data_IF_046503945110
#
_entry.id   IF_046503945110
#
_cell.length_a   1.000
_cell.length_b   1.000
_cell.length_c   1.000
_cell.angle_alpha   90.00
_cell.angle_beta   90.00
_cell.angle_gamma   90.00
#
_symmetry.space_group_name_H-M   'P 1'
#
loop_
_entity.id
_entity.type
_entity.pdbx_description
1 polymer ?
#
# COMPACT_ATOMS: atom_id res chain seq x y z
N UNK A 1 21.74 -64.58 25.67
CA UNK A 1 21.46 -63.15 25.98
C UNK A 1 19.99 -62.94 26.06
N UNK A 2 19.25 -62.73 27.00
CA UNK A 2 17.97 -62.64 27.14
C UNK A 2 17.39 -61.43 27.34
N UNK A 3 17.34 -60.70 26.34
CA UNK A 3 16.47 -59.12 26.69
C UNK A 3 15.49 -59.68 27.13
N UNK A 4 15.52 -58.04 28.37
CA UNK A 4 13.84 -58.17 29.00
C UNK A 4 12.84 -57.49 29.14
N UNK A 5 11.82 -58.44 28.09
CA UNK A 5 11.26 -57.12 28.11
C UNK A 5 10.33 -56.20 28.88
N UNK A 6 10.31 -54.80 29.00
CA UNK A 6 9.55 -54.13 29.74
C UNK A 6 8.61 -54.16 30.00
N UNK A 7 8.47 -53.97 31.60
CA UNK A 7 6.88 -54.30 32.22
C UNK A 7 5.78 -53.89 31.76
N UNK A 8 4.57 -54.53 31.68
CA UNK A 8 3.24 -53.92 31.38
C UNK A 8 3.05 -52.78 32.16
N UNK A 9 3.58 -52.37 33.14
CA UNK A 9 2.91 -50.86 33.90
C UNK A 9 3.45 -49.53 32.74
N UNK A 10 5.21 -50.06 32.33
CA UNK A 10 5.87 -48.97 31.56
C UNK A 10 5.01 -48.76 30.05
N UNK A 11 4.24 -49.89 29.75
CA UNK A 11 3.85 -49.75 28.33
C UNK A 11 2.21 -49.40 28.54
N UNK A 12 1.61 -49.27 29.73
CA UNK A 12 0.17 -48.46 30.00
C UNK A 12 0.63 -46.84 29.84
N UNK A 13 1.62 -46.58 31.24
CA UNK A 13 2.23 -45.45 31.41
C UNK A 13 2.48 -44.37 29.75
N UNK A 14 3.36 -44.65 29.17
CA UNK A 14 3.07 -44.80 27.03
C UNK A 14 2.43 -44.85 26.92
N UNK A 15 1.23 -45.44 26.76
CA UNK A 15 -0.14 -45.08 26.18
C UNK A 15 -0.74 -44.52 26.54
N UNK A 16 -0.97 -43.57 28.23
CA UNK A 16 -1.80 -42.79 28.69
C UNK A 16 -1.13 -41.57 28.07
N UNK A 17 0.57 -41.40 28.29
CA UNK A 17 1.15 -40.26 27.98
C UNK A 17 0.54 -39.53 26.62
N UNK A 18 0.70 -40.77 25.80
CA UNK A 18 0.44 -40.65 24.02
C UNK A 18 -1.33 -40.60 23.97
N UNK A 19 -1.82 -41.17 24.85
CA UNK A 19 -3.36 -40.53 24.75
C UNK A 19 -3.82 -39.22 25.04
N UNK A 20 -3.15 -38.43 25.78
CA UNK A 20 -2.69 -37.17 26.58
C UNK A 20 -2.44 -36.00 25.24
N UNK A 21 -0.92 -36.59 24.86
CA UNK A 21 -0.67 -35.58 23.72
C UNK A 21 -1.79 -35.68 22.59
N UNK A 22 -2.07 -37.04 22.31
CA UNK A 22 -3.35 -36.89 20.92
C UNK A 22 -4.71 -36.27 21.73
N UNK A 23 -4.68 -36.25 22.89
CA UNK A 23 -5.86 -35.29 23.05
C UNK A 23 -5.55 -34.04 22.90
N UNK A 24 -4.68 -33.28 23.59
CA UNK A 24 -4.08 -31.66 23.29
C UNK A 24 -4.02 -31.42 22.21
N UNK A 25 -3.51 -32.33 20.87
CA UNK A 25 -3.43 -31.83 19.39
C UNK A 25 -4.75 -32.39 18.76
N UNK A 26 -5.76 -33.04 19.04
CA UNK A 26 -7.40 -32.78 18.98
C UNK A 26 -7.76 -31.32 19.28
N UNK A 27 -7.22 -30.63 20.52
CA UNK A 27 -7.63 -29.41 21.04
C UNK A 27 -7.00 -28.22 20.42
N UNK A 28 -6.31 -28.11 19.19
CA UNK A 28 -5.52 -27.03 18.26
C UNK A 28 -6.74 -26.68 17.79
N UNK A 29 -6.96 -25.40 18.41
CA UNK A 29 -8.35 -24.61 17.35
C UNK A 29 -8.27 -24.63 16.37
N UNK A 30 -8.02 -25.06 15.48
CA UNK A 30 -7.35 -24.31 14.15
C UNK A 30 -8.00 -22.74 14.16
N UNK A 31 -7.45 -21.71 14.20
CA UNK A 31 -7.87 -20.22 14.28
C UNK A 31 -8.32 -19.60 12.60
N UNK A 32 -9.80 -20.38 12.42
CA UNK A 32 -10.22 -19.95 10.74
C UNK A 32 -10.30 -18.43 10.81
N UNK A 33 -9.35 -18.10 9.54
CA UNK A 33 -9.51 -16.38 9.44
C UNK A 33 -11.83 -15.96 9.12
N UNK A 34 -11.79 -15.60 9.72
CA UNK A 34 -13.40 -15.30 10.02
C UNK A 34 -13.84 -13.66 8.94
N UNK A 35 -14.73 -14.39 8.53
CA UNK A 35 -15.59 -13.11 7.39
C UNK A 35 -16.35 -12.13 8.68
N UNK A 36 -16.07 -10.67 8.34
CA UNK A 36 -16.60 -9.84 9.11
C UNK A 36 -17.02 -8.57 8.04
N UNK A 37 -18.35 -8.69 8.38
CA UNK A 37 -19.58 -7.82 7.46
C UNK A 37 -19.57 -6.51 8.35
N UNK A 38 -19.66 -5.16 7.24
CA UNK A 38 -20.23 -4.59 7.94
C UNK A 38 -21.40 -3.93 7.78
N UNK A 39 -22.45 -3.61 8.85
CA UNK A 39 -23.98 -3.48 8.71
C UNK A 39 -24.37 -1.97 9.36
N UNK A 40 -25.33 -1.26 9.04
CA UNK A 40 -26.25 -0.95 10.28
C UNK A 40 -25.64 0.67 9.64
N UNK A 41 -25.30 1.39 8.60
CA UNK A 41 -24.54 2.54 8.06
C UNK A 41 -23.31 2.86 8.67
N UNK A 42 -23.13 4.58 8.81
CA UNK A 42 -22.06 4.78 9.52
C UNK A 42 -21.53 4.48 11.20
N UNK A 43 -20.45 4.41 11.42
CA UNK A 43 -19.83 4.21 12.81
C UNK A 43 -18.80 4.28 13.40
N UNK A 44 -18.22 3.60 14.28
CA UNK A 44 -17.02 3.82 14.99
C UNK A 44 -16.79 2.41 14.32
N UNK A 45 -15.46 1.21 14.14
CA UNK A 45 -14.56 -0.02 13.78
C UNK A 45 -14.98 -0.52 15.17
N UNK A 46 -14.58 -0.25 16.06
CA UNK A 46 -14.99 -0.21 17.30
C UNK A 46 -16.41 -0.89 17.94
N UNK A 47 -17.43 -0.68 17.32
CA UNK A 47 -18.71 -1.02 17.80
C UNK A 47 -19.22 -1.96 16.93
N UNK A 48 -18.84 -3.05 18.25
CA UNK A 48 -19.98 -4.55 17.42
C UNK A 48 -20.80 -4.72 16.95
N UNK A 49 -22.01 -3.56 17.30
CA UNK A 49 -23.20 -3.43 16.29
C UNK A 49 -23.07 -3.38 15.44
N UNK A 50 -21.85 -3.20 14.78
CA UNK A 50 -22.08 -2.93 13.24
C UNK A 50 -21.38 -3.96 12.42
N UNK A 51 -20.86 -5.30 13.42
CA UNK A 51 -20.12 -6.45 12.89
C UNK A 51 -21.01 -7.65 12.70
N UNK A 52 -21.50 -8.39 11.60
CA UNK A 52 -22.24 -9.15 11.13
C UNK A 52 -21.14 -10.47 10.40
N UNK A 53 -21.76 -11.75 10.65
CA UNK A 53 -21.06 -12.64 10.19
C UNK A 53 -21.75 -12.88 8.66
N UNK A 54 -22.19 -12.56 8.34
CA UNK A 54 -23.22 -12.57 6.52
C UNK A 54 -23.32 -11.32 6.66
N UNK A 55 -23.32 -11.09 4.95
CA UNK A 55 -23.82 -10.03 4.13
C UNK A 55 -24.88 -9.52 4.58
N UNK A 56 -25.58 -8.04 5.27
CA UNK A 56 -26.78 -7.55 5.58
C UNK A 56 -27.56 -8.42 7.03
N UNK A 57 -26.89 -9.37 7.28
CA UNK A 57 -27.08 -9.86 8.55
C UNK A 57 -27.05 -9.10 9.47
N UNK A 58 -27.53 -9.64 10.68
CA UNK A 58 -27.43 -9.00 12.45
C UNK A 58 -25.85 -8.96 13.13
N UNK A 59 -25.93 -7.56 13.34
CA UNK A 59 -24.71 -6.83 13.81
C UNK A 59 -24.26 -7.74 15.20
N UNK A 60 -23.30 -7.59 15.70
CA UNK A 60 -22.67 -8.51 17.49
C UNK A 60 -22.73 -10.27 16.98
N UNK A 61 -22.22 -10.22 15.91
CA UNK A 61 -22.49 -11.08 15.53
C UNK A 61 -20.57 -12.10 16.19
N UNK A 62 -19.99 -10.79 16.60
CA UNK A 62 -18.58 -11.46 17.50
C UNK A 62 -18.16 -10.48 18.49
N UNK A 63 -17.30 -10.82 19.64
CA UNK A 63 -16.85 -10.57 20.56
C UNK A 63 -15.88 -9.93 20.80
N UNK A 64 -14.82 -9.53 19.12
CA UNK A 64 -14.35 -9.01 18.95
C UNK A 64 -14.36 -8.53 17.72
N UNK A 65 -13.40 -6.97 17.25
CA UNK A 65 -13.50 -6.35 15.81
C UNK A 65 -12.33 -7.43 14.96
N UNK A 66 -12.27 -7.18 13.73
CA UNK A 66 -11.83 -8.15 13.19
C UNK A 66 -10.58 -8.23 13.59
N UNK A 67 -9.15 -8.88 13.12
CA UNK A 67 -7.87 -9.26 13.11
C UNK A 67 -6.66 -9.39 12.15
N UNK A 68 -5.79 -9.55 12.16
CA UNK A 68 -4.87 -9.30 10.84
C UNK A 68 -5.43 -10.59 10.15
N UNK A 69 -5.58 -11.58 10.82
CA UNK A 69 -6.08 -13.33 10.52
C UNK A 69 -7.57 -12.93 9.47
N UNK A 70 -8.63 -12.19 9.70
CA UNK A 70 -9.99 -12.23 9.83
C UNK A 70 -9.93 -11.02 8.14
N UNK A 71 -11.03 -11.27 7.54
CA UNK A 71 -11.40 -11.19 6.12
C UNK A 71 -12.87 -9.88 6.07
N UNK A 72 -12.51 -8.76 6.13
CA UNK A 72 -13.37 -7.50 5.91
C UNK A 72 -13.96 -6.84 4.72
N UNK A 73 -15.61 -7.27 4.96
CA UNK A 73 -16.15 -6.70 3.69
C UNK A 73 -17.05 -5.68 4.23
N UNK A 74 -17.25 -4.65 2.94
CA UNK A 74 -18.20 -3.56 3.05
C UNK A 74 -19.12 -3.69 1.78
N UNK A 75 -20.07 -3.82 1.74
CA UNK A 75 -21.09 -4.53 0.61
C UNK A 75 -22.18 -3.44 0.12
N UNK A 76 -22.94 -3.98 -0.56
CA UNK A 76 -24.49 -3.27 -0.89
C UNK A 76 -25.46 -2.47 0.17
N UNK A 77 -25.11 -4.10 1.28
CA UNK A 77 -26.14 -3.79 2.50
C UNK A 77 -25.55 -3.69 3.69
N UNK A 78 -24.31 -2.89 3.77
CA UNK A 78 -23.33 -2.16 4.20
C UNK A 78 -23.88 -0.74 4.58
N UNK A 79 -24.62 -0.08 3.74
CA UNK A 79 -25.51 1.42 4.15
C UNK A 79 -26.57 1.43 3.20
N UNK A 80 -27.50 1.77 4.37
CA UNK A 80 -28.74 2.24 4.29
C UNK A 80 -29.08 3.64 3.65
N UNK A 81 -28.13 4.73 3.91
CA UNK A 81 -27.70 6.28 3.77
C UNK A 81 -26.52 6.22 2.73
N UNK A 82 -26.69 7.26 2.50
CA UNK A 82 -25.78 7.90 1.70
C UNK A 82 -24.74 8.57 2.25
N UNK A 83 -23.19 8.65 1.65
CA UNK A 83 -22.29 9.32 2.14
C UNK A 83 -21.97 9.10 4.08
N UNK A 84 -22.38 7.67 3.96
CA UNK A 84 -21.80 7.26 5.57
C UNK A 84 -20.00 7.49 5.57
N UNK A 85 -19.92 7.28 6.80
CA UNK A 85 -18.30 7.19 7.22
C UNK A 85 -18.43 6.35 8.45
N UNK A 86 -16.86 5.38 8.45
CA UNK A 86 -16.35 4.40 9.10
C UNK A 86 -15.57 4.81 10.12
N UNK A 87 -15.55 5.06 11.38
CA UNK A 87 -14.62 5.84 11.79
C UNK A 87 -13.49 5.18 12.28
N UNK A 88 -12.22 5.33 11.91
CA UNK A 88 -11.12 4.47 12.24
C UNK A 88 -10.02 5.43 13.31
N UNK A 89 -10.54 5.01 14.93
CA UNK A 89 -9.41 4.99 15.67
C UNK A 89 -8.72 4.08 16.18
N UNK A 90 -7.59 4.44 17.26
CA UNK A 90 -6.34 3.64 16.87
C UNK A 90 -5.94 3.17 15.66
N UNK A 91 -4.76 1.78 15.88
CA UNK A 91 -4.72 0.96 14.81
C UNK A 91 -5.54 0.39 14.53
N UNK A 92 -6.21 -0.51 13.58
CA UNK A 92 -7.32 -1.62 13.46
C UNK A 92 -6.46 -2.29 12.30
N UNK A 93 -6.84 -3.66 12.41
CA UNK A 93 -6.44 -4.66 11.34
C UNK A 93 -7.49 -5.74 10.54
N UNK A 94 -6.64 -6.06 9.82
CA UNK A 94 -6.93 -7.15 9.05
C UNK A 94 -5.82 -7.83 8.26
N UNK A 95 -6.74 -8.92 7.65
CA UNK A 95 -6.12 -10.05 6.74
C UNK A 95 -6.81 -9.45 5.31
N UNK A 96 -7.38 -9.89 4.02
CA UNK A 96 -8.28 -8.68 2.99
C UNK A 96 -9.01 -7.98 3.64
N UNK A 97 -9.24 -6.68 2.82
CA UNK A 97 -10.23 -5.78 2.74
C UNK A 97 -11.12 -5.96 1.44
N UNK A 98 -12.34 -6.07 1.28
CA UNK A 98 -12.85 -5.96 0.02
C UNK A 98 -14.27 -4.60 0.36
N UNK A 99 -14.33 -3.44 -0.44
CA UNK A 99 -15.17 -2.74 -0.80
C UNK A 99 -15.84 -3.27 -2.09
N UNK A 100 -17.23 -3.24 -2.13
CA UNK A 100 -17.76 -4.24 -3.49
C UNK A 100 -19.49 -3.34 -3.53
N UNK A 101 -19.98 -3.63 -4.97
CA UNK A 101 -21.14 -2.99 -5.15
C UNK A 101 -20.94 -1.54 -4.76
N UNK A 102 -22.67 -1.58 -4.74
CA UNK A 102 -23.01 0.16 -4.21
C UNK A 102 -22.92 0.24 -3.20
N UNK A 103 -21.85 0.90 -2.46
CA UNK A 103 -21.73 1.81 -1.29
C UNK A 103 -22.22 3.04 -0.69
N UNK A 104 -23.04 3.60 -1.94
CA UNK A 104 -23.15 4.86 -1.64
C UNK A 104 -22.69 5.46 -1.28
N UNK A 105 -21.62 6.04 -1.99
CA UNK A 105 -20.56 7.20 -1.21
C UNK A 105 -19.75 6.70 0.06
N UNK A 106 -20.01 5.83 0.66
CA UNK A 106 -19.41 5.72 1.68
C UNK A 106 -18.21 5.73 1.78
N UNK A 107 -17.21 6.11 3.22
CA UNK A 107 -15.86 6.35 3.18
C UNK A 107 -15.02 6.24 4.38
N UNK A 108 -13.99 6.17 4.85
CA UNK A 108 -13.45 5.90 5.53
C UNK A 108 -13.11 7.59 6.65
N UNK A 109 -13.35 7.77 7.54
CA UNK A 109 -12.95 9.14 8.46
C UNK A 109 -11.71 8.75 9.60
N UNK A 110 -10.63 9.35 9.95
CA UNK A 110 -9.69 9.65 10.67
C UNK A 110 -10.35 9.88 12.16
N UNK A 111 -9.98 9.28 12.59
CA UNK A 111 -10.52 9.52 14.36
C UNK A 111 -8.87 9.34 15.40
N UNK A 112 -8.95 9.69 16.30
CA UNK A 112 -7.67 9.90 16.98
C UNK A 112 -6.83 8.76 16.71
N UNK A 113 -5.59 9.17 16.33
CA UNK A 113 -4.42 8.00 15.82
C UNK A 113 -4.93 7.10 14.57
N UNK A 114 -5.66 7.15 13.96
CA UNK A 114 -6.81 6.04 13.33
C UNK A 114 -5.31 5.57 12.02
N UNK A 115 -5.12 4.50 12.12
CA UNK A 115 -4.80 4.04 11.48
C UNK A 115 -5.32 2.17 10.68
N UNK A 116 -4.96 2.19 9.45
CA UNK A 116 -5.47 0.90 8.89
C UNK A 116 -4.43 -0.28 8.41
N UNK A 117 -4.68 -1.27 9.03
CA UNK A 117 -3.57 -2.17 8.79
C UNK A 117 -4.05 -3.73 7.82
N UNK A 118 -3.66 -3.61 6.60
CA UNK A 118 -3.87 -4.63 6.22
C UNK A 118 -2.80 -5.70 5.72
N UNK A 119 -3.15 -6.72 5.42
CA UNK A 119 -2.07 -7.95 5.68
C UNK A 119 -2.30 -9.12 4.20
N UNK A 120 -3.40 -8.65 3.63
CA UNK A 120 -3.67 -9.09 2.75
C UNK A 120 -3.99 -8.51 1.38
N UNK A 121 -5.34 -8.69 0.35
CA UNK A 121 -5.70 -7.94 -0.76
C UNK A 121 -6.66 -6.65 0.07
N UNK A 122 -6.66 -5.50 -0.71
CA UNK A 122 -7.15 -4.41 -0.46
C UNK A 122 -7.60 -3.99 -1.93
N UNK A 123 -8.94 -3.93 -1.40
CA UNK A 123 -10.32 -4.05 -3.08
C UNK A 123 -11.15 -2.79 -2.55
N UNK A 124 -11.03 -1.84 -2.94
CA UNK A 124 -11.97 -0.95 -3.37
C UNK A 124 -12.79 -0.72 -4.13
N UNK A 125 -13.76 0.10 -4.09
CA UNK A 125 -15.04 0.08 -5.37
C UNK A 125 -15.08 1.07 -5.48
N UNK A 126 -15.30 1.34 -7.15
CA UNK A 126 -15.61 3.29 -7.87
C UNK A 126 -16.67 3.47 -7.16
N UNK A 127 -17.65 3.13 -6.61
CA UNK A 127 -18.98 3.92 -5.81
C UNK A 127 -18.29 4.77 -5.06
N UNK A 128 -17.29 4.08 -4.21
CA UNK A 128 -16.62 5.54 -3.17
C UNK A 128 -15.91 6.66 -4.04
N UNK A 129 -16.05 6.68 -5.55
CA UNK A 129 -15.00 7.78 -6.40
C UNK A 129 -15.22 9.61 -5.96
N UNK A 130 -16.92 9.33 -5.37
CA UNK A 130 -17.47 10.53 -5.56
C UNK A 130 -17.64 10.65 -3.58
N UNK A 131 -17.04 10.13 -2.89
CA UNK A 131 -16.79 10.48 -1.84
C UNK A 131 -15.52 11.26 -1.10
N UNK A 132 -15.81 12.16 -0.04
CA UNK A 132 -14.76 13.00 0.24
C UNK A 132 -13.03 12.01 0.46
N UNK A 133 -12.05 12.37 0.10
CA UNK A 133 -10.94 11.71 -0.04
C UNK A 133 -10.62 11.28 1.11
N UNK A 134 -10.65 9.84 1.13
CA UNK A 134 -9.86 9.03 2.34
C UNK A 134 -8.41 9.76 3.00
N UNK A 135 -8.83 9.93 4.31
CA UNK A 135 -7.81 10.84 5.13
C UNK A 135 -7.20 9.59 6.39
N UNK A 136 -7.69 8.48 6.44
CA UNK A 136 -6.89 7.64 7.18
C UNK A 136 -5.77 6.97 6.65
N UNK A 137 -4.78 7.00 7.37
CA UNK A 137 -3.69 5.98 7.07
C UNK A 137 -3.72 4.74 6.93
N UNK A 138 -3.23 4.09 5.67
CA UNK A 138 -2.98 2.48 5.30
C UNK A 138 -1.89 2.36 5.48
N UNK A 139 -1.27 0.67 6.30
CA UNK A 139 -0.24 0.54 6.45
C UNK A 139 -0.26 -0.98 5.77
N UNK A 140 0.58 -1.31 4.76
CA UNK A 140 0.26 -1.97 4.33
C UNK A 140 1.35 -3.92 4.54
N UNK A 141 0.63 -4.93 4.63
CA UNK A 141 1.79 -5.33 5.94
C UNK A 141 1.66 -6.88 5.64
N UNK A 142 1.96 -7.14 4.21
CA UNK A 142 1.62 -8.68 3.35
C UNK A 142 3.38 -9.41 3.68
N UNK A 143 3.15 -10.53 4.06
CA UNK A 143 3.66 -11.51 4.16
C UNK A 143 4.54 -12.25 2.95
N UNK A 144 3.53 -12.07 2.09
CA UNK A 144 3.93 -12.63 0.34
C UNK A 144 3.72 -11.76 -0.59
N UNK A 145 4.42 -12.23 -1.55
CA UNK A 145 4.53 -11.47 -3.03
C UNK A 145 3.39 -11.24 -3.96
N UNK A 146 2.21 -11.82 -3.66
CA UNK A 146 0.91 -11.78 -4.45
C UNK A 146 -0.11 -11.36 -4.02
N UNK A 147 -0.15 -10.36 -3.46
CA UNK A 147 -1.03 -9.58 -2.65
C UNK A 147 -1.41 -7.90 -3.75
N UNK A 148 -2.76 -7.82 -3.88
CA UNK A 148 -3.27 -6.92 -4.86
C UNK A 148 -4.07 -5.32 -3.84
N UNK A 149 -3.42 -4.67 -4.61
CA UNK A 149 -4.14 -3.33 -4.58
C UNK A 149 -4.69 -2.80 -5.70
N UNK A 150 -5.88 -2.77 -5.28
CA UNK A 150 -7.17 -2.05 -6.39
C UNK A 150 -7.49 -1.22 -5.68
N UNK A 151 -7.45 0.48 -6.32
CA UNK A 151 -7.64 1.15 -5.72
C UNK A 151 -8.99 1.92 -6.46
N UNK A 152 -9.61 1.83 -7.40
CA UNK A 152 -10.49 1.90 -8.37
C UNK A 152 -11.12 3.62 -8.48
N UNK A 153 -9.42 4.54 -8.40
CA UNK A 153 -9.52 5.42 -8.92
C UNK A 153 -10.32 6.36 -7.61
N UNK A 154 -10.57 5.80 -6.36
CA UNK A 154 -11.00 6.49 -5.14
C UNK A 154 -9.65 7.69 -4.83
N UNK A 155 -10.48 8.25 -4.31
CA UNK A 155 -9.58 9.41 -3.96
C UNK A 155 -9.05 9.09 -2.64
N UNK A 156 -7.80 9.41 -2.45
CA UNK A 156 -6.20 9.11 -1.42
C UNK A 156 -5.83 10.70 -0.72
N UNK A 157 -6.17 11.27 0.32
CA UNK A 157 -5.96 12.13 0.77
C UNK A 157 -4.66 12.31 1.99
N UNK A 158 -3.95 10.49 2.07
CA UNK A 158 -3.04 10.14 3.03
C UNK A 158 -1.97 9.42 2.92
N UNK A 159 -1.49 8.95 3.29
CA UNK A 159 -0.43 7.96 3.11
C UNK A 159 -0.69 6.26 2.86
N UNK A 160 -0.22 5.97 1.81
CA UNK A 160 -0.15 4.49 1.81
C UNK A 160 1.06 4.18 2.02
N UNK A 161 1.51 3.48 3.05
CA UNK A 161 2.75 2.76 3.51
C UNK A 161 3.19 0.80 3.22
N UNK A 162 4.13 0.98 2.74
CA UNK A 162 4.22 -0.45 2.27
C UNK A 162 5.55 -1.00 3.75
N UNK A 163 5.37 -1.83 4.69
CA UNK A 163 5.71 -2.02 5.55
C UNK A 163 6.54 -3.25 6.31
N UNK A 164 6.25 -4.04 5.65
CA UNK A 164 6.62 -5.32 5.34
C UNK A 164 7.81 -5.89 4.74
N UNK A 165 9.03 -6.25 5.19
CA UNK A 165 10.14 -6.98 4.01
C UNK A 165 9.31 -8.38 3.43
N UNK A 166 8.73 -8.76 3.73
CA UNK A 166 8.79 -10.44 2.94
C UNK A 166 7.40 -9.55 2.29
N UNK A 167 7.00 -8.34 1.93
CA UNK A 167 5.24 -7.84 1.19
C UNK A 167 5.94 -7.97 0.24
N UNK A 168 4.80 -8.03 -1.10
CA UNK A 168 4.80 -7.95 -2.22
C UNK A 168 3.35 -7.47 -2.98
N UNK A 169 3.43 -6.41 -3.45
CA UNK A 169 1.94 -5.72 -3.81
C UNK A 169 1.78 -5.56 -5.09
N UNK A 170 0.66 -5.96 -5.90
CA UNK A 170 0.36 -5.21 -7.27
C UNK A 170 -0.50 -4.30 -7.62
N UNK A 171 -0.73 -3.28 -7.84
CA UNK A 171 -1.51 -2.31 -8.47
C UNK A 171 -2.02 -2.79 -9.40
N UNK A 172 -3.34 -2.68 -9.48
CA UNK A 172 -4.31 -3.15 -10.66
C UNK A 172 -5.50 -2.59 -10.96
N UNK A 173 -5.42 -1.33 -10.26
CA UNK A 173 -6.13 0.22 -10.96
C UNK A 173 -5.60 1.39 -10.63
N UNK A 174 -6.23 2.35 -10.66
CA UNK A 174 -6.16 3.81 -11.16
C UNK A 174 -5.44 4.06 -9.02
N UNK A 175 -4.96 4.41 -9.02
CA UNK A 175 -4.24 5.29 -7.45
C UNK A 175 -4.17 6.98 -7.61
N UNK A 176 -5.86 7.63 -6.89
CA UNK A 176 -6.06 8.75 -7.15
C UNK A 176 -5.74 9.52 -5.95
N UNK A 177 -4.36 9.82 -5.76
CA UNK A 177 -3.75 10.30 -4.56
C UNK A 177 -4.27 12.34 -4.76
N UNK A 178 -4.64 12.68 -3.77
CA UNK A 178 -5.23 13.91 -3.73
C UNK A 178 -3.67 14.84 -3.21
N UNK A 179 -3.65 16.32 -3.32
CA UNK A 179 -2.66 17.08 -2.55
C UNK A 179 -2.33 16.58 -1.07
N UNK A 180 -0.92 16.33 -0.90
CA UNK A 180 -0.15 16.05 0.15
C UNK A 180 -0.26 14.19 -0.15
N UNK A 181 -0.83 13.51 -0.57
CA UNK A 181 -1.12 12.01 -0.44
C UNK A 181 0.13 11.65 -0.89
N UNK A 182 0.44 10.55 -0.25
CA UNK A 182 2.26 9.66 -0.37
C UNK A 182 2.04 8.57 -0.41
N UNK A 183 3.10 7.96 -1.06
CA UNK A 183 3.14 6.37 -1.22
C UNK A 183 4.41 6.43 -0.75
N UNK A 184 4.59 5.48 0.32
CA UNK A 184 6.23 5.32 1.17
C UNK A 184 6.21 3.42 1.01
N UNK A 185 7.33 3.42 0.55
CA UNK A 185 7.91 1.95 0.75
C UNK A 185 8.80 2.03 1.59
N UNK A 186 8.72 1.09 2.71
CA UNK A 186 9.36 1.21 3.71
C UNK A 186 9.96 0.28 3.86
N UNK A 187 9.54 -0.87 3.42
CA UNK A 187 10.60 -2.23 3.60
C UNK A 187 9.93 -3.42 2.60
N UNK A 188 8.73 -3.07 1.94
CA UNK A 188 8.02 -3.59 0.79
C UNK A 188 9.53 -4.63 0.12
N UNK A 189 9.21 -6.06 -0.41
CA UNK A 189 9.85 -6.30 -1.41
C UNK A 189 9.65 -6.15 -2.30
N UNK A 190 8.63 -6.33 -2.82
CA UNK A 190 7.56 -5.78 -4.07
C UNK A 190 6.65 -4.74 -4.17
N UNK A 191 6.85 -3.51 -4.60
CA UNK A 191 5.40 -3.11 -5.49
C UNK A 191 5.55 -2.27 -6.81
N UNK A 192 4.49 -3.48 -7.40
CA UNK A 192 4.35 -3.10 -8.71
C UNK A 192 3.47 -2.45 -9.22
N UNK A 193 3.58 -1.41 -10.00
CA UNK A 193 2.12 -0.70 -10.55
C UNK A 193 1.58 -1.07 -11.85
N UNK A 194 2.08 -1.96 -11.84
CA UNK A 194 1.88 -2.77 -13.48
C UNK A 194 1.42 -1.61 -14.40
N UNK A 195 -0.04 -1.42 -15.14
CA UNK A 195 -0.56 -0.79 -16.10
C UNK A 195 -0.98 0.53 -15.64
N UNK A 196 -1.24 0.74 -13.85
CA UNK A 196 -2.02 1.63 -13.63
C UNK A 196 -1.47 2.94 -13.63
N UNK A 197 -2.59 3.45 -14.05
CA UNK A 197 -2.13 5.36 -13.40
C UNK A 197 -2.40 5.74 -11.72
N UNK A 198 -1.07 6.38 -11.48
CA UNK A 198 -0.98 6.65 -10.04
C UNK A 198 -0.61 8.31 -9.95
N UNK A 199 -1.67 8.70 -9.53
CA UNK A 199 -1.11 10.19 -9.12
C UNK A 199 -1.05 9.97 -7.44
N UNK A 200 -0.03 10.68 -7.26
CA UNK A 200 0.71 10.95 -5.94
C UNK A 200 1.26 12.32 -5.69
N UNK A 201 1.26 12.91 -4.70
CA UNK A 201 2.37 13.84 -3.82
C UNK A 201 4.10 13.42 -3.90
N UNK A 202 3.78 12.18 -2.78
CA UNK A 202 5.18 12.01 -2.66
C UNK A 202 5.42 10.48 -2.79
N UNK A 203 6.36 9.96 -3.84
CA UNK A 203 6.91 8.64 -4.15
C UNK A 203 7.91 8.38 -2.95
N UNK A 204 8.28 7.50 -2.45
CA UNK A 204 9.30 7.48 -1.43
C UNK A 204 9.85 5.95 -1.45
N UNK A 205 10.92 5.21 -1.34
CA UNK A 205 10.75 4.16 -1.04
C UNK A 205 11.76 4.34 0.40
N UNK A 206 12.03 4.53 0.95
CA UNK A 206 12.40 4.63 2.32
C UNK A 206 11.57 6.12 3.30
N UNK A 207 11.08 5.67 4.78
CA UNK A 207 10.66 6.89 5.87
C UNK A 207 11.45 6.84 6.82
N UNK A 208 12.03 7.94 7.59
CA UNK A 208 13.08 7.84 8.34
C UNK A 208 13.21 9.47 9.01
N UNK A 209 13.69 9.91 10.15
CA UNK A 209 13.68 11.25 9.91
C UNK A 209 15.28 11.14 9.76
N UNK A 210 15.89 10.26 10.02
CA UNK A 210 17.65 10.41 9.75
C UNK A 210 17.81 9.91 8.23
N UNK A 211 17.29 9.65 7.54
CA UNK A 211 18.00 9.29 6.20
C UNK A 211 18.91 8.52 5.89
N UNK A 212 19.00 7.61 7.38
CA UNK A 212 19.91 6.50 7.00
C UNK A 212 19.01 4.94 6.14
N UNK A 213 19.92 5.13 4.88
CA UNK A 213 19.19 3.84 4.27
C UNK A 213 18.85 3.06 4.51
N UNK A 214 17.62 2.39 4.46
CA UNK A 214 17.47 1.27 4.73
C UNK A 214 17.90 0.08 3.94
N UNK A 215 18.30 -1.41 4.58
CA UNK A 215 19.56 -2.40 3.91
C UNK A 215 18.63 -2.88 3.35
N UNK A 216 17.43 -3.11 3.14
CA UNK A 216 16.36 -4.06 2.87
C UNK A 216 16.51 -4.03 1.61
N UNK A 217 16.58 -5.26 0.89
CA UNK A 217 16.30 -5.02 -1.04
C UNK A 217 14.99 -5.39 -1.34
N UNK A 218 14.39 -4.40 -2.18
CA UNK A 218 12.84 -4.41 -2.59
C UNK A 218 13.23 -4.07 -4.13
N UNK A 219 12.08 -4.28 -4.37
CA UNK A 219 12.13 -3.94 -5.78
C UNK A 219 10.69 -2.72 -6.53
N UNK A 220 11.08 -1.93 -7.28
CA UNK A 220 9.62 -0.60 -7.51
C UNK A 220 9.74 -1.10 -8.88
N UNK A 221 8.74 -1.91 -9.35
CA UNK A 221 8.16 -2.09 -10.93
C UNK A 221 7.08 -0.81 -11.25
N UNK A 222 7.42 -0.53 -12.05
CA UNK A 222 6.72 0.55 -12.73
C UNK A 222 5.97 -0.09 -14.10
N UNK A 223 6.28 -1.20 -14.71
CA UNK A 223 5.51 -1.82 -15.73
C UNK A 223 5.92 -1.13 -17.02
N UNK A 224 4.28 -0.80 -16.89
CA UNK A 224 3.95 -0.25 -18.07
C UNK A 224 3.14 1.48 -17.48
N UNK A 225 2.87 1.58 -16.23
CA UNK A 225 2.34 2.80 -15.93
C UNK A 225 2.34 3.94 -15.93
N UNK A 226 1.56 4.85 -15.75
CA UNK A 226 1.40 6.37 -15.82
C UNK A 226 1.76 6.63 -14.14
N UNK A 227 2.90 7.24 -14.16
CA UNK A 227 3.13 7.69 -12.13
C UNK A 227 2.79 9.18 -12.33
N UNK A 228 2.24 10.16 -11.87
CA UNK A 228 2.30 11.45 -12.13
C UNK A 228 2.39 12.20 -10.77
N UNK A 229 3.49 12.74 -10.36
CA UNK A 229 3.51 13.33 -9.33
C UNK A 229 3.05 14.72 -8.97
N UNK A 230 2.06 15.07 -8.43
CA UNK A 230 1.51 16.02 -8.06
C UNK A 230 2.94 17.25 -7.37
N UNK A 231 2.81 18.78 -7.84
CA UNK A 231 3.65 19.57 -7.39
C UNK A 231 3.08 19.84 -6.14
N UNK A 232 4.17 19.55 -4.89
CA UNK A 232 4.31 20.17 -3.87
C UNK A 232 4.75 21.30 -3.25
N UNK A 233 4.61 21.62 -2.17
CA UNK A 233 4.74 22.90 -1.81
C UNK A 233 6.59 23.00 -1.05
N UNK A 234 6.69 21.63 -0.96
CA UNK A 234 8.07 21.12 -0.28
C UNK A 234 9.12 20.37 -1.53
N UNK A 235 10.14 20.27 -1.41
CA UNK A 235 11.11 19.12 -1.85
C UNK A 235 10.85 18.18 -1.47
N UNK A 236 11.24 17.30 -2.56
CA UNK A 236 11.22 15.61 -2.51
C UNK A 236 10.00 14.71 -3.07
N UNK A 237 9.28 15.09 -4.23
CA UNK A 237 8.71 14.58 -4.48
C UNK A 237 8.52 13.01 -4.76
N UNK A 238 9.85 12.91 -5.54
CA UNK A 238 10.52 11.81 -5.58
C UNK A 238 11.91 11.27 -5.01
N UNK A 239 11.57 10.24 -3.97
CA UNK A 239 12.45 10.09 -2.91
C UNK A 239 13.12 8.57 -3.29
N UNK A 240 14.01 8.12 -4.16
CA UNK A 240 14.91 6.66 -4.06
C UNK A 240 15.82 6.82 -3.29
N UNK A 241 15.47 6.47 -2.10
CA UNK A 241 16.72 6.53 -1.24
C UNK A 241 17.45 5.26 -0.85
N UNK A 242 16.71 4.46 -1.39
CA UNK A 242 16.88 3.52 -0.68
C UNK A 242 18.66 2.42 -1.46
N UNK A 243 19.45 2.18 -1.13
CA UNK A 243 20.65 1.41 -1.68
C UNK A 243 20.65 0.09 -2.01
N UNK A 244 19.47 -0.39 -1.95
CA UNK A 244 19.47 -1.90 -2.37
C UNK A 244 18.22 -2.14 -3.31
N UNK A 245 17.59 -1.05 -3.25
CA UNK A 245 16.43 -0.25 -4.87
C UNK A 245 16.70 -1.21 -6.20
N UNK A 246 15.87 -2.39 -6.51
CA UNK A 246 15.84 -2.64 -8.03
C UNK A 246 14.68 -2.18 -8.51
N UNK A 247 15.24 -1.23 -9.36
CA UNK A 247 14.03 -0.61 -10.59
C UNK A 247 13.32 -1.14 -11.44
N UNK A 248 12.50 -1.68 -11.89
CA UNK A 248 12.02 -2.35 -13.20
C UNK A 248 11.29 -1.40 -14.01
N UNK A 249 11.85 -0.65 -14.65
CA UNK A 249 11.18 0.81 -15.09
C UNK A 249 10.06 0.36 -16.29
N UNK A 250 10.45 -1.10 -16.80
CA UNK A 250 9.68 -1.38 -17.98
C UNK A 250 9.68 -0.36 -19.25
N UNK A 251 8.05 0.02 -19.58
CA UNK A 251 7.88 1.18 -20.67
C UNK A 251 7.04 2.42 -19.86
N UNK A 252 7.26 2.55 -18.60
CA UNK A 252 6.90 3.49 -17.47
C UNK A 252 7.37 4.91 -18.17
N UNK A 253 5.94 5.33 -17.50
CA UNK A 253 6.24 7.11 -17.48
C UNK A 253 6.10 7.67 -16.07
N UNK A 254 7.30 8.85 -15.96
CA UNK A 254 7.25 9.66 -14.52
C UNK A 254 6.83 10.67 -15.43
N UNK A 255 5.71 11.43 -14.40
CA UNK A 255 5.77 12.79 -14.69
C UNK A 255 5.78 13.78 -13.40
N UNK A 256 6.70 14.50 -13.36
CA UNK A 256 6.88 15.57 -12.56
C UNK A 256 6.61 16.88 -12.32
N UNK A 257 5.46 17.21 -11.84
CA UNK A 257 4.42 18.37 -11.86
C UNK A 257 3.22 18.42 -12.76
N UNK A 258 2.34 18.92 -12.15
CA UNK A 258 1.02 18.18 -12.45
C UNK A 258 0.61 18.68 -14.10
N UNK A 259 0.59 19.23 -15.34
CA UNK A 259 -0.12 19.50 -16.06
C UNK A 259 0.68 21.27 -16.13
N UNK A 260 -0.07 21.89 -17.40
CA UNK A 260 -0.18 23.00 -17.00
C UNK A 260 -1.28 23.89 -15.62
N UNK A 261 -0.37 24.51 -14.96
CA UNK A 261 -1.19 24.87 -13.65
C UNK A 261 -1.02 26.28 -13.73
N UNK A 262 -1.91 27.03 -13.17
CA UNK A 262 -2.08 28.69 -12.83
C UNK A 262 -1.48 28.83 -11.78
N UNK A 263 -1.11 28.25 -10.71
CA UNK A 263 -0.73 28.66 -9.22
C UNK A 263 0.97 28.00 -8.90
N UNK A 264 1.73 28.59 -8.26
CA UNK A 264 2.69 27.94 -8.02
C UNK A 264 3.35 28.17 -6.61
N UNK A 265 3.73 26.70 -6.42
CA UNK A 265 5.31 27.13 -5.55
C UNK A 265 5.83 25.36 -5.52
N UNK A 266 7.28 25.52 -5.26
CA UNK A 266 8.28 24.31 -4.74
C UNK A 266 8.99 23.48 -5.91
N UNK A 267 9.77 22.97 -5.42
CA UNK A 267 11.69 22.73 -5.94
C UNK A 267 11.35 21.19 -6.14
N UNK A 268 10.88 20.56 -7.21
CA UNK A 268 10.61 19.05 -7.18
C UNK A 268 12.10 18.20 -7.02
N UNK A 269 12.43 17.66 -6.25
CA UNK A 269 13.50 16.68 -6.50
C UNK A 269 13.87 15.49 -6.53
N UNK A 270 14.59 15.07 -7.95
CA UNK A 270 14.14 13.30 -7.73
C UNK A 270 15.70 13.20 -7.40
N UNK A 271 15.53 12.60 -6.08
CA UNK A 271 17.17 11.61 -5.82
C UNK A 271 17.13 10.27 -5.70
N UNK A 272 17.87 9.83 -6.09
CA UNK A 272 17.82 8.82 -6.05
C UNK A 272 19.35 8.30 -5.05
N UNK A 273 19.70 6.81 -4.21
CA UNK A 273 20.84 6.88 -3.67
C UNK A 273 21.85 5.90 -4.51
N UNK A 274 21.43 5.10 -5.68
CA UNK A 274 22.45 4.42 -6.43
C UNK A 274 21.95 5.00 -7.89
N UNK A 275 23.06 4.69 -9.25
CA UNK A 275 22.23 4.21 -10.68
C UNK A 275 20.86 3.73 -10.59
N UNK A 276 20.00 4.20 -11.35
CA UNK A 276 18.36 3.47 -11.82
C UNK A 276 18.73 3.69 -13.31
N UNK A 277 17.71 2.70 -13.88
CA UNK A 277 17.39 2.89 -14.90
C UNK A 277 15.81 3.46 -15.84
N UNK A 278 15.56 4.64 -15.59
CA UNK A 278 14.39 5.09 -15.77
C UNK A 278 14.21 4.88 -17.61
N UNK A 279 12.41 4.38 -17.90
CA UNK A 279 12.11 4.70 -19.00
C UNK A 279 11.69 6.07 -19.61
N UNK A 280 11.03 6.55 -19.49
CA UNK A 280 10.49 7.71 -19.56
C UNK A 280 10.50 8.87 -18.45
N UNK A 281 10.88 10.17 -18.27
CA UNK A 281 11.01 10.88 -16.98
C UNK A 281 10.31 12.31 -17.93
N UNK A 282 9.34 13.28 -17.33
CA UNK A 282 8.65 14.21 -17.79
C UNK A 282 9.03 15.31 -16.53
N UNK A 283 9.51 16.40 -16.73
CA UNK A 283 9.51 17.54 -16.13
C UNK A 283 8.37 18.28 -17.07
N UNK A 284 7.15 18.96 -16.25
CA UNK A 284 6.35 19.61 -16.69
C UNK A 284 6.24 21.14 -15.89
N UNK A 285 6.34 22.39 -16.59
CA UNK A 285 5.98 23.34 -16.06
C UNK A 285 5.98 24.07 -14.67
N UNK A 286 7.14 24.59 -14.04
CA UNK A 286 7.30 25.02 -13.08
C UNK A 286 8.44 25.88 -12.82
N UNK A 287 8.96 25.80 -11.69
CA UNK A 287 10.16 26.45 -11.11
C UNK A 287 11.33 25.62 -11.02
N UNK A 288 10.98 24.24 -12.19
CA UNK A 288 11.68 23.52 -11.86
C UNK A 288 12.08 23.00 -11.23
N UNK A 289 12.99 21.25 -11.72
CA UNK A 289 13.14 20.48 -10.72
C UNK A 289 14.80 20.16 -10.39
N UNK A 290 14.96 20.06 -9.56
CA UNK A 290 16.63 19.68 -8.96
C UNK A 290 16.68 17.87 -9.37
N UNK A 291 17.74 17.53 -9.43
CA UNK A 291 18.27 16.06 -10.07
C UNK A 291 19.51 15.54 -9.02
N UNK A 292 19.09 14.88 -8.34
CA UNK A 292 20.17 14.15 -7.94
C UNK A 292 20.12 12.76 -8.10
N UNK A 293 20.64 12.15 -9.21
CA UNK A 293 20.11 10.82 -9.82
C UNK A 293 21.17 9.70 -9.75
N UNK A 294 22.52 10.59 -9.11
CA UNK A 294 23.60 9.27 -8.84
C UNK A 294 24.16 8.27 -10.05
N UNK A 295 24.34 9.10 -11.06
CA UNK A 295 24.98 8.66 -12.67
C UNK A 295 23.64 7.32 -12.93
N UNK A 296 22.03 8.25 -12.81
CA UNK A 296 21.49 7.37 -13.63
C UNK A 296 21.01 7.43 -14.81
N UNK A 297 20.49 6.48 -15.72
CA UNK A 297 20.33 6.53 -16.69
C UNK A 297 18.76 6.62 -17.34
N UNK A 298 18.28 7.56 -18.40
CA UNK A 298 17.21 7.69 -18.93
C UNK A 298 17.11 6.96 -20.60
N UNK A 299 15.48 6.30 -20.85
CA UNK A 299 15.49 6.27 -22.25
C UNK A 299 14.91 7.73 -22.96
N UNK A 300 14.02 8.71 -21.77
CA UNK A 300 13.60 10.01 -22.39
C UNK A 300 13.82 10.54 -21.26
N UNK A 301 14.20 11.82 -21.36
CA UNK A 301 14.38 12.84 -20.64
C UNK A 301 13.55 14.07 -21.34
N UNK A 302 12.48 14.51 -20.31
CA UNK A 302 11.52 15.39 -21.36
C UNK A 302 11.99 16.86 -19.76
N UNK A 303 12.09 17.91 -20.65
CA UNK A 303 12.42 19.37 -19.86
C UNK A 303 11.70 20.43 -20.27
N UNK A 304 10.01 20.54 -19.92
CA UNK A 304 9.58 22.01 -20.10
C UNK A 304 9.60 22.85 -19.41
N UNK A 305 10.72 23.00 -18.55
CA UNK A 305 10.95 24.01 -17.62
C UNK A 305 12.76 24.05 -17.02
N UNK A 306 12.42 24.50 -16.17
CA UNK A 306 13.89 24.53 -15.28
C UNK A 306 14.29 23.20 -15.06
N UNK A 307 15.33 22.92 -15.00
CA UNK A 307 16.15 21.77 -14.90
C UNK A 307 17.52 22.09 -14.14
N UNK A 308 17.65 21.53 -13.27
CA UNK A 308 19.57 21.63 -12.16
C UNK A 308 19.61 19.84 -12.21
N UNK A 309 20.55 19.28 -12.40
CA UNK A 309 21.43 18.42 -12.44
C UNK A 309 22.61 18.76 -11.57
N UNK A 310 22.46 18.21 -10.54
CA UNK A 310 23.48 18.05 -8.99
C UNK A 310 24.82 17.01 -9.13
N UNK A 311 24.30 15.87 -9.49
CA UNK A 311 24.69 14.82 -10.20
C UNK A 311 25.02 14.13 -11.56
N UNK A 312 25.70 13.58 -12.30
CA UNK A 312 26.26 13.04 -13.83
C UNK A 312 24.49 12.16 -13.85
N UNK A 313 24.60 12.54 -15.57
CA UNK A 313 22.78 11.64 -15.91
C UNK A 313 23.50 11.18 -16.86
N UNK A 314 22.34 9.72 -17.37
CA UNK A 314 22.98 9.60 -18.50
C UNK A 314 21.67 9.15 -19.45
N UNK A 315 21.81 9.87 -20.90
CA UNK A 315 20.71 9.26 -22.17
C UNK A 315 21.15 7.86 -22.53
N UNK A 316 20.16 7.12 -22.08
CA UNK A 316 20.59 5.51 -22.70
C UNK A 316 20.93 5.47 -24.16
N UNK A 317 21.36 4.80 -24.73
CA UNK A 317 21.63 4.60 -26.20
C UNK A 317 20.27 4.19 -26.81
N UNK A 318 19.77 4.69 -28.02
CA UNK A 318 18.58 4.89 -28.43
C UNK A 318 17.82 6.15 -27.90
N UNK A 319 17.90 6.65 -26.76
CA UNK A 319 17.07 7.46 -26.16
C UNK A 319 16.99 9.17 -26.33
N UNK A 320 16.32 9.90 -25.79
CA UNK A 320 16.29 11.49 -26.05
C UNK A 320 15.95 12.21 -24.83
N UNK A 321 17.03 13.58 -25.16
CA UNK A 321 16.51 14.79 -24.32
C UNK A 321 15.90 15.95 -24.89
N UNK A 322 14.17 15.59 -24.37
CA UNK A 322 13.61 16.58 -24.89
C UNK A 322 14.18 18.01 -23.94
N UNK A 323 14.29 19.39 -24.98
CA UNK A 323 14.18 20.67 -23.83
C UNK A 323 12.69 21.20 -24.28
N UNK A 324 12.14 21.77 -23.54
CA UNK A 324 10.94 22.59 -23.88
C UNK A 324 11.67 24.00 -23.92
N UNK A 325 10.13 25.18 -24.07
CA UNK A 325 10.70 26.33 -24.49
C UNK A 325 11.55 27.25 -23.24
N UNK A 326 11.05 27.04 -22.20
CA UNK A 326 11.53 27.72 -20.72
C UNK A 326 12.87 27.09 -20.18
#
# INVERSE_FOLDING_TARGET
>A
MLVALPSVRFLYIRLRDLCLLLSLLSWSAVAHAASYYWVGNGGAWTDMSHWASTSGGAGNAYANVPKSTDNVYFDTNSFAADNQRVTIVGTVTCNNMTWSGDVRQATWTQGAGGVLEVNGDLHYTATMATAPAIAVPHRLLAATTSTVVDMQGVPFGTTLLFDNAAGGWTFTSTFAGAAGAAVNISAAKLVSFGSASLTMSTLSTYTGSTLTASTVAGTLDLGSSTTRLLVQASPGALLLTNPNLALAAGTSTIQVGAGALTNYTSPVSVTTAKALAFNKLVVTAGQGAAFSVANSSFRYLGVNSRAILNSAATIGAGGSLALGPD
#
